data_IF_733211672798
#
_entry.id   IF_733211672798
#
_cell.length_a   1.000
_cell.length_b   1.000
_cell.length_c   1.000
_cell.angle_alpha   90.00
_cell.angle_beta   90.00
_cell.angle_gamma   90.00
#
_symmetry.space_group_name_H-M   'P 1'
#
loop_
_entity.id
_entity.type
_entity.pdbx_description
1 polymer ?
#
# COMPACT_ATOMS: atom_id res chain seq x y z
N UNK A 1 -16.77 2.77 26.55
CA UNK A 1 -16.74 3.50 25.16
C UNK A 1 -17.78 2.17 24.32
N UNK A 2 -18.59 2.95 23.76
CA UNK A 2 -19.19 2.76 22.60
C UNK A 2 -18.45 2.10 21.79
N UNK A 3 -18.76 0.69 20.97
CA UNK A 3 -17.39 0.00 19.73
C UNK A 3 -18.35 0.41 18.86
N UNK A 4 -17.53 1.54 17.55
CA UNK A 4 -17.82 1.81 16.42
C UNK A 4 -18.34 0.54 15.41
N UNK A 5 -19.35 0.25 15.88
CA UNK A 5 -19.70 -0.69 14.66
C UNK A 5 -20.24 -0.22 13.20
N UNK A 6 -20.91 -1.38 12.24
CA UNK A 6 -21.07 -0.74 10.84
C UNK A 6 -22.96 -0.36 10.86
N UNK A 7 -23.74 -0.81 11.79
CA UNK A 7 -24.65 -0.36 12.33
C UNK A 7 -25.00 0.95 12.98
N UNK A 8 -23.94 1.56 13.62
CA UNK A 8 -23.88 2.72 14.40
C UNK A 8 -23.17 3.57 13.50
N UNK A 9 -22.72 3.45 12.39
CA UNK A 9 -21.98 4.43 11.40
C UNK A 9 -23.05 4.51 10.43
N UNK A 10 -24.06 3.54 9.92
CA UNK A 10 -24.94 3.86 9.38
C UNK A 10 -26.27 4.62 9.85
N UNK A 11 -26.22 4.52 11.29
CA UNK A 11 -27.51 5.24 12.02
C UNK A 11 -26.69 6.75 12.37
N UNK A 12 -25.57 7.33 12.24
CA UNK A 12 -24.58 8.29 12.59
C UNK A 12 -23.69 9.17 11.08
N UNK A 13 -24.41 9.60 10.03
CA UNK A 13 -23.62 9.75 9.05
C UNK A 13 -23.01 10.91 9.13
N UNK A 14 -23.21 11.83 10.07
CA UNK A 14 -22.20 12.99 10.32
C UNK A 14 -21.24 12.96 11.61
N UNK A 15 -21.31 12.00 12.35
CA UNK A 15 -19.92 12.02 13.24
C UNK A 15 -18.85 12.28 13.01
N UNK A 16 -18.23 13.21 13.61
CA UNK A 16 -16.87 13.95 12.89
C UNK A 16 -15.87 12.66 13.23
N UNK A 17 -15.25 12.59 11.69
CA UNK A 17 -14.07 11.71 12.40
C UNK A 17 -12.26 12.58 11.53
N UNK A 18 -11.78 11.93 12.52
CA UNK A 18 -10.27 12.35 12.52
C UNK A 18 -9.55 11.97 10.83
N UNK A 19 -10.58 12.22 9.74
CA UNK A 19 -9.39 11.51 8.51
C UNK A 19 -8.26 12.11 8.20
N UNK A 20 -8.40 13.40 8.20
CA UNK A 20 -7.32 14.31 7.99
C UNK A 20 -6.03 14.27 9.11
N UNK A 21 -6.00 13.72 10.33
CA UNK A 21 -4.88 13.70 11.15
C UNK A 21 -4.42 11.78 10.44
N UNK A 22 -5.32 11.33 10.31
CA UNK A 22 -5.05 10.14 9.68
C UNK A 22 -4.10 10.08 7.76
N UNK A 23 -3.74 11.15 7.59
CA UNK A 23 -3.13 11.54 6.26
C UNK A 23 -4.00 11.37 5.06
N UNK A 24 -5.47 11.16 5.02
CA UNK A 24 -6.29 11.12 3.90
C UNK A 24 -6.61 12.53 3.64
N UNK A 25 -7.07 12.61 2.36
CA UNK A 25 -7.92 13.98 1.89
C UNK A 25 -9.07 14.47 1.79
N UNK A 26 -9.52 15.45 1.89
CA UNK A 26 -11.00 15.26 1.54
C UNK A 26 -11.88 14.57 1.08
N UNK A 27 -11.37 14.53 -0.59
CA UNK A 27 -12.01 13.92 -1.39
C UNK A 27 -11.74 12.06 -1.16
N UNK A 28 -10.39 11.58 -1.22
CA UNK A 28 -10.60 10.28 -0.62
C UNK A 28 -11.37 9.89 0.30
N UNK A 29 -11.83 10.92 1.86
CA UNK A 29 -12.78 10.10 2.92
C UNK A 29 -14.25 10.33 2.25
N UNK A 30 -14.19 11.31 1.24
CA UNK A 30 -15.93 11.38 0.65
C UNK A 30 -16.00 10.20 -0.33
N UNK A 31 -14.93 9.27 -1.23
CA UNK A 31 -14.85 8.24 -2.12
C UNK A 31 -14.89 6.90 -1.14
N UNK A 32 -14.36 7.14 0.01
CA UNK A 32 -14.74 5.76 0.71
C UNK A 32 -16.33 5.84 1.29
N UNK A 33 -16.64 6.93 1.67
CA UNK A 33 -18.28 6.75 1.89
C UNK A 33 -18.66 6.55 1.18
N UNK A 34 -18.79 6.75 -0.13
CA UNK A 34 -19.30 6.47 -1.63
C UNK A 34 -19.19 5.07 -1.81
N UNK A 35 -17.65 4.64 -1.42
CA UNK A 35 -17.82 2.29 -1.63
C UNK A 35 -18.53 2.22 -0.98
N UNK A 36 -18.64 2.42 0.68
CA UNK A 36 -19.24 2.05 1.50
C UNK A 36 -20.99 2.00 1.86
N UNK A 37 -21.36 3.63 1.08
CA UNK A 37 -22.83 3.99 1.00
C UNK A 37 -22.99 4.22 2.61
N UNK A 38 -21.66 4.75 3.22
CA UNK A 38 -22.16 5.05 5.32
C UNK A 38 -20.92 5.61 5.27
N UNK A 39 -20.81 6.27 6.13
CA UNK A 39 -19.16 6.47 6.92
C UNK A 39 -18.80 5.57 7.31
N UNK A 40 -17.32 5.30 6.82
CA UNK A 40 -16.20 4.40 7.39
C UNK A 40 -16.67 4.03 9.32
N UNK A 41 -16.58 3.03 9.95
CA UNK A 41 -16.38 2.65 11.34
C UNK A 41 -14.86 2.99 11.65
N UNK A 42 -14.67 3.37 12.79
CA UNK A 42 -12.96 4.12 13.24
C UNK A 42 -11.75 2.51 12.39
N UNK A 43 -12.31 1.22 12.43
CA UNK A 43 -11.64 0.46 11.75
C UNK A 43 -11.12 0.49 10.40
N UNK A 44 -12.33 0.65 9.86
CA UNK A 44 -12.03 0.69 8.51
C UNK A 44 -11.58 2.18 7.81
N UNK A 45 -11.52 3.22 8.20
CA UNK A 45 -11.05 4.23 8.21
C UNK A 45 -9.14 4.30 8.38
N UNK A 46 -9.10 3.61 9.55
CA UNK A 46 -7.74 3.28 9.47
C UNK A 46 -7.52 2.44 8.73
N UNK A 47 -7.88 1.37 8.29
CA UNK A 47 -7.53 0.48 7.36
C UNK A 47 -7.09 1.11 5.90
N UNK A 48 -8.39 2.13 5.53
CA UNK A 48 -8.17 2.55 4.18
C UNK A 48 -7.29 3.68 4.26
N UNK A 49 -6.97 4.75 5.43
CA UNK A 49 -5.49 5.47 5.36
C UNK A 49 -4.58 4.90 5.26
N UNK A 50 -4.47 3.84 6.06
CA UNK A 50 -2.92 3.05 5.57
C UNK A 50 -2.88 2.35 4.08
N UNK A 51 -3.79 1.48 3.94
CA UNK A 51 -3.59 1.18 2.42
C UNK A 51 -3.74 2.00 0.62
N UNK A 52 -4.38 3.20 1.23
CA UNK A 52 -4.27 4.63 0.40
C UNK A 52 -2.89 5.80 0.86
N UNK A 53 -2.12 5.20 1.72
CA UNK A 53 -1.12 6.24 1.95
C UNK A 53 -0.34 5.63 0.13
N UNK A 54 0.83 6.83 0.03
CA UNK A 54 1.63 6.49 -0.85
C UNK A 54 2.38 5.04 -0.84
N UNK A 55 2.84 4.91 0.51
CA UNK A 55 3.86 3.88 0.93
C UNK A 55 3.06 2.25 -0.12
N UNK A 56 1.62 2.21 0.30
CA UNK A 56 0.92 1.19 -0.32
C UNK A 56 0.58 0.91 -1.87
N UNK A 57 0.35 2.50 -1.78
CA UNK A 57 -0.67 2.61 -3.21
C UNK A 57 0.11 3.03 -4.45
N UNK A 58 1.33 2.86 -4.24
CA UNK A 58 1.80 4.09 -5.45
C UNK A 58 1.25 5.27 -5.52
N UNK A 59 0.41 5.89 -5.35
CA UNK A 59 -1.15 6.40 -5.99
C UNK A 59 -0.26 7.70 -7.09
N UNK A 60 0.95 8.61 -6.68
CA UNK A 60 1.33 9.17 -7.42
C UNK A 60 2.66 8.41 -8.42
N UNK A 61 3.25 7.76 -7.88
CA UNK A 61 4.48 6.73 -8.89
C UNK A 61 3.63 5.90 -10.02
N UNK A 62 2.77 5.22 -9.73
CA UNK A 62 2.09 3.95 -10.71
C UNK A 62 2.22 4.75 -11.70
N UNK A 63 1.19 5.87 -12.50
CA UNK A 63 1.59 6.36 -13.52
C UNK A 63 2.95 6.38 -14.20
N UNK A 64 3.72 6.68 -13.64
CA UNK A 64 4.98 6.38 -13.79
C UNK A 64 5.84 5.15 -14.30
N UNK A 65 5.62 4.22 -13.40
CA UNK A 65 6.37 2.96 -13.33
C UNK A 65 5.89 2.41 -14.23
N UNK A 66 4.34 2.47 -14.41
CA UNK A 66 3.99 1.38 -15.51
C UNK A 66 4.45 1.28 -16.58
N UNK A 67 5.24 2.45 -17.03
CA UNK A 67 5.84 2.61 -18.33
C UNK A 67 6.88 1.40 -18.00
N UNK A 68 7.60 1.08 -17.34
CA UNK A 68 8.39 -0.21 -17.47
C UNK A 68 7.90 -1.42 -18.09
N UNK A 69 6.66 -1.25 -17.66
CA UNK A 69 5.77 -2.78 -18.26
C UNK A 69 5.47 -2.96 -19.55
N UNK A 70 5.09 -1.51 -19.70
CA UNK A 70 4.77 -1.21 -21.04
C UNK A 70 5.80 -1.42 -22.25
N UNK A 71 6.80 -0.89 -22.03
CA UNK A 71 8.57 -0.71 -22.42
C UNK A 71 9.07 -1.94 -22.16
N UNK A 72 8.85 -3.04 -21.57
CA UNK A 72 9.39 -4.31 -21.27
C UNK A 72 9.92 -5.22 -22.56
N UNK A 73 11.00 -5.49 -23.29
CA UNK A 73 11.92 -6.13 -23.89
C UNK A 73 11.46 -7.73 -23.82
N UNK A 74 10.43 -7.98 -25.07
CA UNK A 74 10.16 -9.28 -25.04
C UNK A 74 11.50 -10.59 -24.70
N UNK A 75 11.10 -11.31 -23.88
CA UNK A 75 12.33 -12.50 -23.00
C UNK A 75 11.89 -13.18 -22.48
N UNK A 76 12.50 -14.63 -22.82
CA UNK A 76 11.63 -15.92 -22.56
C UNK A 76 12.08 -16.36 -21.03
N UNK A 77 13.45 -15.25 -20.34
CA UNK A 77 14.36 -15.08 -19.62
C UNK A 77 13.55 -14.82 -18.27
N UNK A 78 12.74 -13.74 -18.09
CA UNK A 78 11.74 -13.51 -17.04
C UNK A 78 10.53 -14.41 -16.60
N UNK A 79 10.89 -14.90 -15.68
CA UNK A 79 9.75 -16.00 -14.82
C UNK A 79 8.54 -15.35 -14.75
N UNK A 80 8.46 -14.02 -13.65
CA UNK A 80 7.92 -13.55 -12.95
C UNK A 80 8.59 -11.84 -12.90
N UNK A 81 7.45 -11.34 -13.60
CA UNK A 81 7.78 -9.89 -13.56
C UNK A 81 6.93 -8.60 -12.37
N UNK A 82 6.29 -7.41 -12.85
CA UNK A 82 5.89 -6.57 -12.46
C UNK A 82 4.34 -7.10 -12.06
N UNK A 83 4.11 -7.06 -10.67
CA UNK A 83 2.75 -7.53 -9.81
C UNK A 83 3.10 -8.43 -8.65
N UNK A 84 3.89 -9.27 -9.06
CA UNK A 84 4.36 -10.01 -7.80
C UNK A 84 5.44 -9.59 -6.79
N UNK A 85 5.73 -10.31 -5.16
CA UNK A 85 6.85 -9.89 -4.15
C UNK A 85 7.72 -9.91 -4.76
N UNK A 86 9.01 -10.22 -5.87
CA UNK A 86 10.19 -10.55 -6.58
C UNK A 86 9.65 -10.46 -7.53
N UNK A 87 10.96 -10.09 -8.41
CA UNK A 87 11.07 -10.71 -10.14
C UNK A 87 12.27 -11.82 -9.81
N UNK A 88 11.66 -12.70 -10.95
CA UNK A 88 12.47 -14.15 -10.86
C UNK A 88 12.98 -14.05 -12.44
N UNK A 89 14.58 -14.58 -12.39
CA UNK A 89 14.80 -14.76 -14.07
C UNK A 89 15.49 -16.24 -14.05
N UNK A 90 15.26 -16.85 -15.24
CA UNK A 90 15.45 -18.04 -15.64
C UNK A 90 17.72 -17.72 -15.72
N UNK A 91 17.82 -18.52 -15.37
CA UNK A 91 19.66 -18.72 -15.94
C UNK A 91 20.32 -19.51 -16.25
N UNK A 92 19.60 -20.97 -16.75
CA UNK A 92 19.52 -22.07 -17.35
C UNK A 92 19.81 -23.09 -16.60
N UNK A 93 19.90 -24.18 -16.98
CA UNK A 93 20.10 -25.30 -16.28
C UNK A 93 19.34 -25.72 -15.62
N UNK A 94 17.92 -25.08 -15.94
CA UNK A 94 16.82 -25.76 -14.33
C UNK A 94 16.74 -24.63 -13.37
N UNK A 95 17.81 -23.68 -13.30
CA UNK A 95 17.99 -22.94 -12.35
C UNK A 95 17.15 -21.53 -12.68
N UNK A 96 16.60 -21.07 -11.94
CA UNK A 96 16.29 -19.37 -11.22
C UNK A 96 16.92 -18.43 -10.47
N UNK A 97 16.85 -17.17 -10.70
CA UNK A 97 17.27 -16.47 -9.51
C UNK A 97 16.26 -15.05 -9.84
N UNK A 98 16.09 -15.27 -8.14
CA UNK A 98 14.81 -14.10 -7.50
C UNK A 98 15.68 -12.98 -6.41
N UNK A 99 15.50 -11.91 -7.41
CA UNK A 99 15.71 -10.70 -6.33
C UNK A 99 14.82 -9.76 -6.48
N UNK A 100 14.94 -8.95 -5.02
CA UNK A 100 14.06 -7.49 -5.05
C UNK A 100 14.78 -6.67 -4.18
N UNK A 101 14.68 -5.56 -4.32
CA UNK A 101 15.12 -4.39 -3.41
C UNK A 101 14.08 -3.49 -2.55
N UNK A 102 13.95 -3.46 -1.37
CA UNK A 102 13.16 -2.54 -0.68
C UNK A 102 14.17 -1.41 0.04
N UNK A 103 13.31 -0.34 0.81
CA UNK A 103 13.98 0.74 1.49
C UNK A 103 13.11 0.60 2.76
N UNK A 104 14.15 1.08 3.81
CA UNK A 104 13.57 1.73 4.78
C UNK A 104 13.65 2.72 5.60
N UNK A 105 13.13 3.97 5.31
CA UNK A 105 14.17 5.00 4.85
C UNK A 105 14.13 6.07 6.25
N UNK A 106 12.98 5.99 6.57
CA UNK A 106 11.97 6.67 7.78
C UNK A 106 12.39 5.95 8.89
N UNK A 107 12.13 4.79 9.26
CA UNK A 107 12.55 4.14 10.42
C UNK A 107 14.24 4.38 10.47
N UNK A 108 14.46 3.99 10.14
CA UNK A 108 16.35 4.50 10.17
C UNK A 108 16.34 5.28 10.16
N UNK A 109 15.97 6.33 9.83
CA UNK A 109 16.47 8.15 10.11
C UNK A 109 16.04 8.50 11.73
N UNK A 110 14.88 7.34 12.35
CA UNK A 110 15.21 7.62 13.43
C UNK A 110 15.82 6.79 14.86
N UNK A 111 15.35 5.52 14.39
CA UNK A 111 16.33 4.57 14.94
C UNK A 111 16.99 3.45 14.38
N UNK A 112 18.14 3.65 13.90
CA UNK A 112 19.26 3.20 13.00
C UNK A 112 19.40 1.78 12.87
N UNK A 113 19.65 1.15 14.06
CA UNK A 113 19.88 -0.52 14.28
C UNK A 113 18.86 -1.29 13.81
N UNK A 114 17.64 -0.48 14.50
CA UNK A 114 16.47 -1.69 14.37
C UNK A 114 15.62 -1.27 12.84
N UNK A 115 16.06 0.22 12.54
CA UNK A 115 15.66 0.50 11.02
C UNK A 115 16.25 0.18 9.99
N UNK A 116 17.48 -0.43 10.21
CA UNK A 116 18.03 -1.57 9.61
C UNK A 116 18.03 -2.75 9.58
N UNK A 117 18.11 -3.50 10.59
CA UNK A 117 17.85 -4.74 10.88
C UNK A 117 16.27 -5.03 10.80
N UNK A 118 15.37 -4.51 10.45
CA UNK A 118 13.51 -4.95 10.04
C UNK A 118 13.84 -4.36 8.52
N UNK A 119 14.64 -3.56 7.90
CA UNK A 119 14.92 -3.46 6.81
C UNK A 119 15.62 -4.65 5.94
N UNK A 120 16.20 -5.44 6.25
CA UNK A 120 17.12 -6.81 6.20
C UNK A 120 15.52 -8.03 6.46
N UNK A 121 14.69 -7.82 7.68
CA UNK A 121 13.79 -8.66 7.60
C UNK A 121 12.53 -9.18 6.75
N UNK A 122 12.37 -8.03 6.15
CA UNK A 122 10.91 -7.62 4.92
C UNK A 122 11.31 -8.32 3.95
#
# INVERSE_FOLDING_TARGET
MSIDTVSQAAQTPDRAQPFAELGLKADEYQRIREILDRRPTSSELAMYSVMWSEHCSYKSSKVHLKQFGDKAPKTDKLLVGIGENAGVVDIGQGWAVTFKVESHNHPSYVEPYQGAATGVGG
#
